data_IF_121691991157
#
_entry.id   IF_121691991157
#
_cell.length_a   1.000
_cell.length_b   1.000
_cell.length_c   1.000
_cell.angle_alpha   90.00
_cell.angle_beta   90.00
_cell.angle_gamma   90.00
#
_symmetry.space_group_name_H-M   'P 1'
#
loop_
_entity.id
_entity.type
_entity.pdbx_description
1 polymer ?
#
# COMPACT_ATOMS: atom_id res chain seq x y z
N UNK A 1 -0.37 -13.29 5.23
CA UNK A 1 0.02 -12.10 4.34
C UNK A 1 -0.22 -12.47 2.85
N UNK A 2 0.62 -13.95 2.82
CA UNK A 2 0.87 -13.68 1.26
C UNK A 2 -0.33 -14.24 0.78
N UNK A 3 -1.26 -14.78 1.03
CA UNK A 3 -3.05 -15.02 0.77
C UNK A 3 -3.63 -13.84 0.47
N UNK A 4 -3.28 -12.99 1.24
CA UNK A 4 -4.31 -11.23 1.01
C UNK A 4 -3.76 -10.53 0.24
N UNK A 5 -2.35 -10.97 -0.13
CA UNK A 5 -1.42 -10.02 -0.91
C UNK A 5 -2.00 -10.62 -2.36
N UNK A 6 -2.13 -11.79 -2.77
CA UNK A 6 -2.38 -12.60 -3.68
C UNK A 6 -3.85 -11.69 -4.27
N UNK A 7 -4.48 -11.71 -3.23
CA UNK A 7 -6.08 -11.45 -3.42
C UNK A 7 -5.44 -9.98 -4.26
N UNK A 8 -5.04 -9.10 -3.30
CA UNK A 8 -5.09 -7.65 -3.81
C UNK A 8 -4.49 -7.54 -5.39
N UNK A 9 -3.39 -8.24 -5.19
CA UNK A 9 -2.53 -7.99 -6.60
C UNK A 9 -3.58 -8.93 -8.30
N UNK A 10 -4.59 -9.28 -7.63
CA UNK A 10 -5.85 -9.79 -8.52
C UNK A 10 -6.57 -9.26 -9.10
N UNK A 11 -6.74 -7.92 -8.19
CA UNK A 11 -7.83 -6.74 -7.99
C UNK A 11 -8.04 -6.04 -7.92
N UNK A 12 -6.87 -5.53 -7.35
CA UNK A 12 -6.50 -4.02 -8.20
C UNK A 12 -5.41 -3.80 -9.08
N UNK A 13 -5.28 -2.40 -9.38
CA UNK A 13 -4.51 -2.11 -10.29
C UNK A 13 -4.33 -0.50 -9.93
N UNK A 14 -4.09 -0.15 -11.20
CA UNK A 14 -3.86 1.67 -11.14
C UNK A 14 -5.04 2.65 -11.43
N UNK A 15 -6.26 2.40 -11.49
CA UNK A 15 -7.37 2.85 -11.29
C UNK A 15 -7.76 2.72 -9.81
N UNK A 16 -7.65 4.19 -9.35
CA UNK A 16 -8.32 4.04 -8.28
C UNK A 16 -10.00 3.78 -7.61
N UNK A 17 -10.14 2.63 -6.42
CA UNK A 17 -11.06 2.15 -6.05
C UNK A 17 -11.80 2.94 -5.08
N UNK A 18 -12.67 4.27 -5.02
CA UNK A 18 -13.48 4.74 -3.79
C UNK A 18 -13.88 3.75 -2.75
N UNK A 19 -13.99 3.68 -1.74
CA UNK A 19 -14.74 3.00 -0.57
C UNK A 19 -14.62 3.57 0.59
N UNK A 20 -15.76 4.80 1.10
CA UNK A 20 -15.82 4.97 2.59
C UNK A 20 -15.04 6.11 2.54
N UNK A 21 -14.70 6.63 2.23
CA UNK A 21 -13.91 8.05 1.97
C UNK A 21 -12.70 7.80 1.71
N UNK A 22 -12.22 6.91 1.00
CA UNK A 22 -10.74 6.78 0.78
C UNK A 22 -10.60 6.17 -0.19
N UNK A 23 -9.36 6.12 -1.10
CA UNK A 23 -9.09 5.33 -2.29
C UNK A 23 -8.10 4.66 -2.53
N UNK A 24 -8.42 3.69 -2.86
CA UNK A 24 -7.14 2.08 -3.22
C UNK A 24 -6.64 2.05 -4.52
N UNK A 25 -6.05 2.24 -4.69
CA UNK A 25 -4.80 1.52 -5.96
C UNK A 25 -3.63 0.75 -6.22
N UNK A 26 -3.52 -0.26 -6.74
CA UNK A 26 -2.48 -0.77 -6.82
C UNK A 26 -1.48 -0.54 -8.39
N UNK A 27 0.09 0.28 -7.61
CA UNK A 27 0.90 0.31 -9.11
C UNK A 27 1.92 -0.54 -9.59
N UNK A 28 1.97 -0.93 -10.96
CA UNK A 28 2.67 -1.56 -11.06
C UNK A 28 4.08 -1.19 -11.58
N UNK A 29 5.15 -1.26 -11.47
CA UNK A 29 6.40 -0.65 -11.45
C UNK A 29 7.16 -1.74 -12.63
N UNK A 30 7.69 -2.64 -12.78
CA UNK A 30 8.27 -3.58 -12.89
C UNK A 30 7.12 -5.34 -12.52
N UNK A 31 8.38 -6.42 -13.07
CA UNK A 31 7.65 -7.80 -13.14
C UNK A 31 7.37 -7.88 -11.20
N UNK A 32 8.59 -7.50 -10.94
CA UNK A 32 8.40 -7.95 -9.45
C UNK A 32 7.68 -6.58 -8.07
N UNK A 33 7.83 -5.44 -8.59
CA UNK A 33 7.50 -3.78 -7.92
C UNK A 33 6.18 -3.51 -8.00
N UNK A 34 5.84 -3.28 -6.70
CA UNK A 34 4.59 -2.67 -7.12
C UNK A 34 4.44 -1.20 -5.79
N UNK A 35 3.41 -0.70 -5.93
CA UNK A 35 2.70 -0.10 -4.29
C UNK A 35 1.48 0.09 -4.64
N UNK A 36 1.10 -0.61 -3.16
CA UNK A 36 -0.37 -0.15 -2.71
C UNK A 36 -0.51 1.08 -1.94
N UNK A 37 -1.33 1.96 -2.30
CA UNK A 37 -2.12 3.25 -2.25
C UNK A 37 -3.04 3.24 -1.47
N UNK A 38 -3.22 3.59 0.25
CA UNK A 38 -5.09 4.52 0.03
C UNK A 38 -4.76 6.25 0.26
N UNK A 39 -5.73 6.21 -0.33
CA UNK A 39 -5.12 8.20 -0.60
C UNK A 39 -6.54 8.65 -0.10
N UNK A 40 -6.53 9.84 0.28
CA UNK A 40 -7.58 10.78 0.57
C UNK A 40 -7.50 11.90 -0.26
N UNK A 41 -8.86 12.92 -0.76
CA UNK A 41 -9.30 13.48 -1.62
C UNK A 41 -8.26 14.75 -0.93
N UNK A 42 -7.28 15.50 -1.23
CA UNK A 42 -6.84 16.87 -0.85
C UNK A 42 -7.53 18.02 -1.82
N UNK A 43 -6.75 19.13 -1.66
CA UNK A 43 -6.91 20.20 -1.98
C UNK A 43 -7.07 20.15 -3.67
N UNK A 44 -8.19 20.99 -4.40
CA UNK A 44 -7.58 21.35 -5.95
C UNK A 44 -8.09 20.12 -6.77
N UNK A 45 -8.64 18.81 -6.12
CA UNK A 45 -8.83 17.46 -6.72
C UNK A 45 -7.18 16.69 -6.96
N UNK A 46 -6.35 16.93 -6.20
CA UNK A 46 -5.01 16.02 -6.02
C UNK A 46 -5.59 14.65 -4.95
N UNK A 47 -4.82 13.93 -4.73
CA UNK A 47 -4.66 13.04 -4.01
C UNK A 47 -3.97 12.94 -3.14
N UNK A 48 -4.14 12.47 -1.48
CA UNK A 48 -2.83 12.69 -0.85
C UNK A 48 -2.85 10.99 0.06
N UNK A 49 -1.26 11.02 -0.21
CA UNK A 49 -0.93 9.10 0.37
C UNK A 49 -1.15 9.11 1.73
N UNK A 50 -2.02 7.93 2.06
CA UNK A 50 -2.10 7.79 3.61
C UNK A 50 -2.18 6.33 4.07
N UNK A 51 -1.83 5.34 3.75
CA UNK A 51 0.44 5.51 3.23
C UNK A 51 -0.35 5.07 1.24
N UNK A 52 1.37 4.94 1.05
CA UNK A 52 1.55 4.60 0.07
C UNK A 52 2.66 3.86 0.43
N UNK A 53 2.72 1.97 -0.13
CA UNK A 53 3.99 1.71 0.67
C UNK A 53 4.65 0.49 -1.25
N UNK A 54 5.78 1.11 -1.65
CA UNK A 54 6.47 0.69 -2.45
C UNK A 54 6.66 -0.85 -1.74
N UNK A 55 7.02 -1.68 -2.50
CA UNK A 55 7.42 -2.90 -1.96
C UNK A 55 7.91 -4.06 -3.61
N UNK A 56 8.67 -5.02 -3.22
CA UNK A 56 9.38 -5.72 -4.48
C UNK A 56 8.96 -7.27 -3.79
N UNK A 57 8.05 -8.21 -4.44
CA UNK A 57 7.81 -9.53 -4.15
C UNK A 57 9.47 -10.27 -4.87
N UNK A 58 9.69 -10.83 -4.01
CA UNK A 58 11.07 -12.05 -4.35
C UNK A 58 10.08 -13.42 -4.56
N UNK A 59 10.32 -13.76 -6.32
CA UNK A 59 9.43 -15.14 -6.17
C UNK A 59 9.94 -15.88 -5.69
N UNK A 60 11.46 -16.51 -5.77
CA UNK A 60 11.97 -17.72 -5.38
C UNK A 60 11.45 -18.04 -3.54
N UNK A 61 11.15 -17.04 -3.00
CA UNK A 61 11.03 -17.23 -1.43
C UNK A 61 9.22 -17.01 -1.02
N UNK A 62 9.22 -16.39 -1.62
CA UNK A 62 7.39 -15.30 -1.60
C UNK A 62 7.93 -14.50 -0.27
N UNK A 63 8.93 -13.74 -0.49
CA UNK A 63 9.23 -13.06 0.28
C UNK A 63 8.97 -11.20 0.28
N UNK A 64 8.60 -10.45 0.90
CA UNK A 64 8.64 -9.30 0.28
C UNK A 64 9.23 -7.91 0.81
N UNK A 65 9.85 -7.73 0.14
CA UNK A 65 10.99 -6.33 0.48
C UNK A 65 10.37 -5.19 0.44
N UNK A 66 10.51 -4.44 1.45
CA UNK A 66 9.26 -3.05 1.93
C UNK A 66 10.77 -1.89 1.27
N UNK A 67 10.48 -0.99 -0.02
CA UNK A 67 11.23 0.22 0.05
C UNK A 67 11.02 1.32 0.09
N UNK A 68 9.45 1.36 0.74
CA UNK A 68 9.46 2.96 0.69
C UNK A 68 7.99 2.55 1.49
N UNK A 69 8.03 4.27 3.02
CA UNK A 69 6.46 4.26 3.15
C UNK A 69 6.41 5.76 2.78
N UNK A 70 5.35 5.94 2.23
CA UNK A 70 4.84 7.82 2.28
C UNK A 70 3.85 7.60 2.77
N UNK A 71 3.68 8.60 4.14
CA UNK A 71 2.08 9.09 4.90
C UNK A 71 2.57 10.78 4.34
N UNK A 72 1.61 11.08 3.59
CA UNK A 72 1.76 12.79 3.38
C UNK A 72 0.84 13.39 4.54
N UNK A 73 -0.52 12.71 5.09
CA UNK A 73 -1.47 13.69 5.96
C UNK A 73 -1.30 13.16 7.18
N UNK A 74 -0.57 12.58 7.73
CA UNK A 74 0.13 12.74 8.95
C UNK A 74 1.26 13.75 9.32
N UNK A 75 1.50 14.53 10.36
CA UNK A 75 1.81 15.26 11.02
C UNK A 75 2.61 14.88 11.42
N UNK A 76 4.48 15.14 11.23
CA UNK A 76 4.92 15.76 10.22
C UNK A 76 4.67 14.52 9.74
N UNK A 77 4.54 14.39 8.25
CA UNK A 77 4.58 13.70 7.25
C UNK A 77 5.64 12.68 7.40
N UNK A 78 5.63 11.40 7.00
CA UNK A 78 6.54 10.48 6.59
C UNK A 78 6.53 10.33 5.09
N UNK A 79 8.31 9.76 4.90
CA UNK A 79 8.66 9.87 3.52
C UNK A 79 10.06 8.81 3.89
N UNK A 80 9.97 7.77 3.63
CA UNK A 80 10.94 6.77 4.47
C UNK A 80 11.60 5.41 3.88
N UNK A 81 12.77 5.14 3.29
CA UNK A 81 13.13 3.81 3.32
C UNK A 81 13.47 2.94 4.43
N UNK A 82 12.43 1.72 4.50
CA UNK A 82 12.94 1.36 5.96
C UNK A 82 14.24 0.40 6.29
N UNK A 83 14.77 0.98 7.22
CA UNK A 83 16.63 0.40 7.24
C UNK A 83 16.48 -0.12 8.54
N UNK A 84 15.94 -0.01 9.60
CA UNK A 84 16.11 -0.37 10.88
C UNK A 84 15.10 -1.52 10.97
N UNK A 85 15.28 -2.36 12.18
CA UNK A 85 14.51 -3.51 12.25
C UNK A 85 13.13 -2.79 12.49
N UNK A 86 13.25 -1.78 13.26
CA UNK A 86 12.40 -0.64 14.12
C UNK A 86 11.32 -0.39 12.98
N UNK A 87 11.79 0.20 11.72
CA UNK A 87 11.26 0.87 10.76
C UNK A 87 10.88 -0.43 9.70
N UNK A 88 11.22 -1.69 10.00
CA UNK A 88 10.78 -2.68 8.83
C UNK A 88 9.53 -3.31 9.55
N UNK A 89 9.83 -3.18 10.85
CA UNK A 89 8.18 -3.87 11.83
C UNK A 89 7.33 -2.55 11.55
N UNK A 90 6.99 -1.72 11.50
CA UNK A 90 6.31 -0.23 11.36
C UNK A 90 5.46 -0.39 10.38
N UNK A 91 6.52 -0.91 9.18
CA UNK A 91 6.40 -0.62 8.04
C UNK A 91 5.07 -2.06 7.72
N UNK A 92 5.90 -3.14 7.84
CA UNK A 92 5.36 -4.69 7.72
C UNK A 92 3.92 -4.78 8.44
N UNK A 93 3.76 -3.50 9.78
CA UNK A 93 2.19 -3.82 10.35
C UNK A 93 1.12 -2.64 9.74
N UNK A 94 1.51 -1.85 9.03
CA UNK A 94 1.18 -0.79 8.00
C UNK A 94 0.30 -1.51 7.11
N UNK A 95 1.13 -2.21 6.63
CA UNK A 95 0.94 -2.90 4.96
C UNK A 95 -0.41 -3.88 5.56
N UNK A 96 -0.04 -4.85 6.46
CA UNK A 96 -1.19 -5.57 6.81
C UNK A 96 -2.38 -4.98 7.38
N UNK A 97 -2.40 -4.27 7.84
CA UNK A 97 -3.34 -3.05 8.24
C UNK A 97 -4.17 -2.49 6.82
N UNK A 98 -3.28 -2.60 5.63
CA UNK A 98 -3.59 -1.72 4.70
C UNK A 98 -4.29 -3.21 3.86
N UNK A 99 -3.12 -4.10 3.77
CA UNK A 99 -4.09 -5.78 3.45
C UNK A 99 -5.85 -6.02 3.63
N UNK A 100 -5.42 -5.72 4.67
CA UNK A 100 -6.70 -5.80 5.39
C UNK A 100 -8.09 -4.93 4.84
N UNK A 101 -7.83 -3.58 5.11
CA UNK A 101 -8.42 -2.62 4.41
C UNK A 101 -8.83 -2.75 2.70
N UNK A 102 -8.26 -3.87 2.07
CA UNK A 102 -8.23 -3.53 0.75
C UNK A 102 -9.10 -5.42 1.02
N UNK A 103 -9.07 -5.67 1.74
CA UNK A 103 -9.88 -7.41 1.64
C UNK A 103 -11.45 -6.74 1.68
N UNK A 104 -11.05 -5.63 3.13
CA UNK A 104 -12.95 -5.07 3.16
C UNK A 104 -13.42 -4.32 2.12
N UNK A 105 -12.35 -4.04 1.00
CA UNK A 105 -13.10 -2.87 0.32
C UNK A 105 -14.35 -4.20 -0.60
N UNK A 106 -12.77 -4.95 -1.17
CA UNK A 106 -13.26 -6.31 -1.83
C UNK A 106 -14.92 -6.90 -1.30
N UNK A 107 -14.97 -7.04 -0.07
CA UNK A 107 -16.26 -7.46 0.13
C UNK A 107 -17.38 -6.78 0.15
N UNK A 108 -17.30 -5.21 -0.11
CA UNK A 108 -18.52 -4.47 0.15
C UNK A 108 -19.24 -4.54 -1.25
N UNK A 109 -18.48 -5.58 -2.30
CA UNK A 109 -18.60 -4.93 -3.47
C UNK A 109 -19.71 -6.16 -4.04
#
# INVERSE_FOLDING_TARGET
MIDKLDSVLAQFNEERVYNNGEYYRLKKFDDDTYELEVSISGACGTFESHPAIKFKIIPESNQVLFLSYRDVVVNPMKHFKPESEAELDFVKLAFEQLLDKCDQVKSSC
#
